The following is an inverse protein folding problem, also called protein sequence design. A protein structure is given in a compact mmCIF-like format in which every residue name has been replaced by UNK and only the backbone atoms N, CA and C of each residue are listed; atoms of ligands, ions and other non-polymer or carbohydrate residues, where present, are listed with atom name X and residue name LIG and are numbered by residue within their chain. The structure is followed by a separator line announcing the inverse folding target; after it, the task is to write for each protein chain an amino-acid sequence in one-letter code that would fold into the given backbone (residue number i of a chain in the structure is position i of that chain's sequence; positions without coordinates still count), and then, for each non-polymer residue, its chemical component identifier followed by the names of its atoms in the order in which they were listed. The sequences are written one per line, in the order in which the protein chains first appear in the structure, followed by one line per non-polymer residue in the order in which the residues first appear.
data_IF_348040490301
#
_entry.id   IF_348040490301
#
_cell.length_a   1.000
_cell.length_b   1.000
_cell.length_c   1.000
_cell.angle_alpha   90.00
_cell.angle_beta   90.00
_cell.angle_gamma   90.00
#
_symmetry.space_group_name_H-M   'P 1'
#
loop_
_entity.id
_entity.type
_entity.pdbx_description
1 polymer ?
#
# COMPACT_ATOMS: atom_id res chain seq x y z
N UNK A 1 1.85 -13.22 -40.29
CA UNK A 1 2.22 -12.10 -40.11
C UNK A 1 3.10 -11.32 -40.49
N UNK A 2 2.21 -10.15 -41.43
CA UNK A 2 3.54 -8.89 -41.99
C UNK A 2 3.73 -8.31 -41.01
N UNK A 3 4.99 -7.65 -40.39
CA UNK A 3 5.54 -6.56 -39.83
C UNK A 3 6.27 -5.66 -40.63
N UNK A 4 5.71 -4.14 -40.19
CA UNK A 4 6.24 -3.08 -40.38
C UNK A 4 7.91 -2.93 -40.31
N UNK A 5 8.99 -2.35 -40.84
CA UNK A 5 10.09 -2.42 -40.93
C UNK A 5 10.36 -1.84 -39.47
N UNK A 6 11.61 -2.32 -39.05
CA UNK A 6 11.29 -1.52 -37.73
C UNK A 6 12.74 -0.36 -37.78
N UNK A 7 12.01 0.47 -36.88
CA UNK A 7 12.33 2.19 -37.13
C UNK A 7 13.85 2.29 -36.65
N UNK A 8 14.69 3.30 -37.32
CA UNK A 8 16.14 3.76 -36.42
C UNK A 8 15.84 4.18 -35.11
N UNK A 9 16.68 4.00 -34.57
CA UNK A 9 16.38 4.89 -33.17
C UNK A 9 16.18 6.07 -33.23
N UNK A 10 16.16 7.31 -34.16
CA UNK A 10 16.24 8.35 -34.29
C UNK A 10 14.49 8.88 -35.11
N UNK A 11 14.06 7.75 -35.70
CA UNK A 11 12.51 7.54 -36.07
C UNK A 11 11.86 7.41 -35.32
N UNK A 12 12.09 6.43 -34.28
CA UNK A 12 11.63 6.15 -33.04
C UNK A 12 11.47 7.41 -31.70
N UNK A 13 12.92 7.76 -31.69
CA UNK A 13 12.09 8.86 -30.76
C UNK A 13 11.74 10.15 -30.96
N UNK A 14 11.53 10.13 -32.50
CA UNK A 14 10.76 11.24 -33.16
C UNK A 14 9.48 10.86 -32.94
N UNK A 15 9.07 9.60 -32.82
CA UNK A 15 7.65 9.23 -32.97
C UNK A 15 7.23 9.29 -31.69
N UNK A 16 7.84 9.06 -30.42
CA UNK A 16 7.48 8.79 -29.06
C UNK A 16 7.52 10.67 -28.78
N UNK A 17 8.05 11.07 -29.46
CA UNK A 17 8.67 12.32 -29.04
C UNK A 17 6.98 13.52 -29.10
N UNK A 18 6.74 12.96 -30.55
CA UNK A 18 4.90 13.75 -30.98
C UNK A 18 4.21 13.12 -30.69
N UNK A 19 4.23 11.57 -29.67
CA UNK A 19 3.17 11.28 -29.32
C UNK A 19 3.03 12.02 -27.69
N UNK A 20 4.44 12.46 -26.90
CA UNK A 20 4.54 12.64 -25.77
C UNK A 20 3.83 14.38 -26.25
N UNK A 21 4.19 15.24 -26.92
CA UNK A 21 3.73 16.59 -27.37
C UNK A 21 2.43 16.58 -27.52
N UNK A 22 1.50 15.69 -27.52
CA UNK A 22 -0.09 15.81 -27.74
C UNK A 22 -0.61 15.76 -26.31
N UNK A 23 0.21 15.11 -25.56
CA UNK A 23 -0.45 15.35 -24.09
C UNK A 23 -0.76 17.01 -23.61
N UNK A 24 -1.68 17.10 -23.19
CA UNK A 24 -2.17 18.28 -22.39
C UNK A 24 -1.32 18.44 -20.52
N UNK A 25 -0.32 18.75 -20.35
CA UNK A 25 0.17 18.70 -18.92
C UNK A 25 -1.53 19.85 -18.42
N UNK A 26 -2.08 19.04 -17.33
CA UNK A 26 -2.84 19.96 -16.62
C UNK A 26 -2.72 20.15 -14.87
N UNK A 27 -2.66 21.00 -14.03
CA UNK A 27 -3.00 21.18 -12.67
C UNK A 27 -4.51 20.03 -12.43
N UNK A 28 -4.07 18.62 -11.72
CA UNK A 28 -4.73 18.16 -11.59
C UNK A 28 -5.81 18.63 -10.49
N UNK A 29 -6.61 18.74 -9.81
CA UNK A 29 -7.62 18.96 -8.52
C UNK A 29 -9.14 18.12 -8.46
N UNK A 30 -8.59 16.43 -9.01
CA UNK A 30 -9.30 15.43 -8.82
C UNK A 30 -8.94 15.24 -7.53
N UNK A 31 -7.95 15.41 -6.47
CA UNK A 31 -7.76 14.60 -5.31
C UNK A 31 -8.03 13.27 -5.42
N UNK A 32 -8.81 12.82 -4.28
CA UNK A 32 -9.26 10.95 -4.18
C UNK A 32 -7.95 10.06 -3.92
N UNK A 33 -7.28 10.75 -3.61
CA UNK A 33 -6.27 9.96 -3.21
C UNK A 33 -4.87 10.12 -4.19
N UNK A 34 -4.98 10.67 -4.91
CA UNK A 34 -3.90 11.24 -6.18
C UNK A 34 -3.69 12.95 -6.15
N UNK A 35 -2.05 13.13 -5.49
CA UNK A 35 -2.02 14.15 -5.59
C UNK A 35 -0.82 14.63 -6.20
N UNK A 36 -0.52 15.80 -6.98
CA UNK A 36 0.64 16.45 -7.59
C UNK A 36 2.16 16.38 -6.05
N UNK A 37 2.61 15.94 -6.84
CA UNK A 37 4.48 15.60 -6.33
C UNK A 37 5.38 16.25 -6.65
N UNK A 38 6.17 17.07 -5.62
CA UNK A 38 7.53 17.07 -6.51
C UNK A 38 8.87 16.09 -6.35
N UNK A 39 8.93 15.37 -7.22
CA UNK A 39 10.57 14.87 -7.11
C UNK A 39 11.47 15.50 -7.22
N UNK A 40 12.29 15.55 -6.32
CA UNK A 40 13.50 15.94 -6.17
C UNK A 40 14.19 15.66 -7.80
N UNK A 41 15.58 16.94 -8.16
CA UNK A 41 16.03 16.80 -9.25
C UNK A 41 17.15 15.51 -9.08
N UNK A 42 17.61 15.78 -7.55
CA UNK A 42 18.84 14.70 -7.81
C UNK A 42 18.28 13.50 -7.92
N UNK A 43 17.09 12.64 -7.07
CA UNK A 43 16.47 11.36 -7.41
C UNK A 43 16.51 11.24 -8.26
N UNK A 44 15.47 12.07 -9.10
CA UNK A 44 15.10 11.98 -10.69
C UNK A 44 16.48 11.18 -11.80
N UNK A 45 17.24 12.19 -11.23
CA UNK A 45 18.65 11.85 -12.30
C UNK A 45 19.10 11.03 -11.00
N UNK A 46 19.39 10.39 -10.41
CA UNK A 46 19.86 9.33 -9.60
C UNK A 46 19.50 7.91 -9.37
N UNK A 47 18.13 8.07 -9.54
CA UNK A 47 17.24 6.87 -9.57
C UNK A 47 16.77 6.87 -10.85
N UNK A 48 15.67 7.55 -11.32
CA UNK A 48 15.24 7.28 -12.28
C UNK A 48 15.68 7.82 -14.04
N UNK A 49 17.19 7.73 -14.16
CA UNK A 49 17.94 7.66 -14.60
C UNK A 49 18.99 7.23 -14.98
N UNK A 50 19.40 6.37 -13.83
CA UNK A 50 20.17 5.74 -13.70
C UNK A 50 19.94 4.02 -14.31
N UNK A 51 20.72 3.53 -15.36
CA UNK A 51 20.36 1.89 -15.46
C UNK A 51 20.89 0.73 -14.58
N UNK A 52 21.28 1.03 -13.42
CA UNK A 52 21.48 0.32 -12.09
C UNK A 52 19.84 -0.20 -11.92
N UNK A 53 18.98 0.92 -11.62
CA UNK A 53 17.42 0.56 -11.27
C UNK A 53 16.32 0.31 -12.18
N UNK A 54 16.49 0.56 -13.65
CA UNK A 54 15.53 0.56 -14.25
C UNK A 54 16.08 -0.70 -15.20
N UNK A 55 17.15 -1.15 -15.38
CA UNK A 55 17.35 -2.44 -16.04
C UNK A 55 16.86 -3.70 -15.38
N UNK A 56 17.26 -3.97 -14.22
CA UNK A 56 17.02 -4.74 -13.38
C UNK A 56 15.69 -5.34 -13.28
N UNK A 57 15.51 -6.61 -13.25
CA UNK A 57 14.72 -7.36 -12.94
C UNK A 57 14.37 -7.60 -11.68
N UNK A 58 13.30 -7.57 -11.13
CA UNK A 58 12.69 -8.38 -10.01
C UNK A 58 14.38 -9.53 -8.88
N UNK A 59 14.50 -8.51 -7.55
CA UNK A 59 15.66 -9.21 -6.92
C UNK A 59 15.88 -10.52 -6.18
N UNK A 60 15.23 -11.08 -7.22
CA UNK A 60 15.10 -12.75 -6.87
C UNK A 60 16.08 -13.41 -6.26
N UNK A 61 17.47 -13.10 -7.30
CA UNK A 61 19.08 -13.67 -6.42
C UNK A 61 19.60 -12.91 -5.58
N UNK A 62 19.14 -13.32 -4.05
CA UNK A 62 19.55 -11.88 -3.33
C UNK A 62 21.11 -11.68 -3.41
N UNK A 63 21.67 -12.71 -3.78
CA UNK A 63 23.50 -12.63 -3.74
C UNK A 63 24.11 -11.71 -5.21
N UNK A 64 23.23 -11.72 -5.95
CA UNK A 64 23.82 -10.92 -6.55
C UNK A 64 22.81 -9.20 -6.84
N UNK A 65 21.99 -9.15 -5.66
CA UNK A 65 21.34 -7.80 -5.61
C UNK A 65 21.25 -7.28 -4.08
N UNK A 66 22.12 -7.37 -3.61
CA UNK A 66 22.06 -6.96 -2.06
C UNK A 66 21.88 -5.56 -1.66
N UNK A 67 22.60 -4.67 -2.07
CA UNK A 67 22.57 -3.38 -2.66
C UNK A 67 21.10 -2.63 -3.51
N UNK A 68 20.14 -3.58 -3.65
CA UNK A 68 18.81 -3.06 -3.88
C UNK A 68 17.88 -3.70 -2.97
N UNK A 69 18.22 -4.72 -2.28
CA UNK A 69 17.65 -5.82 -1.15
C UNK A 69 17.79 -4.44 0.47
N UNK A 70 18.85 -3.94 0.45
CA UNK A 70 19.31 -2.93 1.36
C UNK A 70 18.26 -1.72 1.19
N UNK A 71 17.97 -1.38 0.08
CA UNK A 71 16.99 0.31 -0.34
C UNK A 71 15.91 -0.50 -0.18
N UNK A 72 15.56 -1.49 -0.29
CA UNK A 72 13.78 -2.07 0.41
C UNK A 72 13.59 -2.53 1.57
N UNK A 73 14.84 -3.08 2.52
CA UNK A 73 14.89 -2.72 3.83
C UNK A 73 15.04 -1.54 4.38
N UNK A 74 15.39 -0.46 4.05
CA UNK A 74 14.95 0.73 4.16
C UNK A 74 14.00 1.39 4.04
N UNK A 75 13.36 1.31 3.06
CA UNK A 75 12.16 1.28 3.30
C UNK A 75 11.37 0.49 3.76
N UNK A 76 11.13 -0.24 4.50
CA UNK A 76 10.23 -1.37 5.22
C UNK A 76 10.24 -0.35 6.64
N UNK A 77 12.01 -0.13 6.78
CA UNK A 77 12.35 0.29 8.48
C UNK A 77 11.55 1.40 8.02
N UNK A 78 11.61 2.69 6.85
CA UNK A 78 10.83 3.71 7.06
C UNK A 78 9.23 3.72 7.44
N UNK A 79 8.43 2.90 6.53
CA UNK A 79 7.18 2.58 6.96
C UNK A 79 6.95 2.01 8.15
N UNK A 80 7.48 1.38 8.61
CA UNK A 80 7.37 0.81 10.12
C UNK A 80 7.98 2.12 11.32
N UNK A 81 8.67 2.98 11.02
CA UNK A 81 8.76 4.04 11.94
C UNK A 81 7.55 5.26 11.40
N UNK A 82 6.83 4.96 10.82
CA UNK A 82 5.91 6.35 10.41
C UNK A 82 4.55 5.44 10.73
N UNK A 83 4.23 4.19 10.78
CA UNK A 83 3.23 3.76 11.49
C UNK A 83 3.17 3.63 12.74
N UNK A 84 4.43 3.42 13.03
CA UNK A 84 4.69 2.47 14.36
C UNK A 84 4.32 1.37 14.94
N UNK A 85 4.64 0.74 14.10
CA UNK A 85 4.03 -0.85 13.68
C UNK A 85 5.28 -1.33 12.97
N UNK A 86 5.44 -2.32 14.04
CA UNK A 86 6.75 -2.92 13.98
C UNK A 86 7.64 -4.14 12.39
N UNK A 87 6.26 -3.87 11.35
CA UNK A 87 6.91 -4.94 10.19
C UNK A 87 6.23 -4.09 9.02
N UNK A 88 6.68 -4.07 8.18
CA UNK A 88 6.28 -4.00 7.04
C UNK A 88 6.80 -4.56 5.94
N UNK A 89 5.90 -4.51 4.96
CA UNK A 89 6.00 -5.56 3.49
C UNK A 89 7.19 -4.25 2.86
N UNK A 90 7.61 -5.01 1.21
CA UNK A 90 8.34 -4.35 0.52
C UNK A 90 7.33 -3.15 -0.30
N UNK A 91 6.29 -3.76 -1.03
CA UNK A 91 5.24 -3.25 -1.75
C UNK A 91 4.36 -3.48 -2.40
N UNK A 92 3.06 -3.03 -2.49
CA UNK A 92 1.83 -4.04 -2.80
C UNK A 92 1.94 -3.03 -4.15
N UNK A 93 0.83 -3.39 -5.07
CA UNK A 93 0.32 -2.92 -6.22
C UNK A 93 -0.07 -0.64 -6.45
N UNK A 94 -0.79 -1.02 -5.27
CA UNK A 94 -1.26 0.51 -5.18
C UNK A 94 -2.27 0.24 -3.75
N UNK A 95 -2.84 1.90 -3.12
CA UNK A 95 -3.48 1.90 -1.94
C UNK A 95 -4.87 1.24 -1.90
N UNK A 96 -5.39 0.68 -3.07
CA UNK A 96 -7.06 0.12 -3.10
C UNK A 96 -6.58 -1.35 -2.60
N UNK A 97 -5.70 -1.84 -3.58
CA UNK A 97 -5.03 -3.26 -3.69
C UNK A 97 -4.57 -3.41 -2.20
N UNK A 98 -3.64 -2.76 -1.42
CA UNK A 98 -3.49 -2.81 -0.27
C UNK A 98 -4.44 -2.79 0.99
N UNK A 99 -5.18 -2.11 0.72
CA UNK A 99 -6.55 -2.00 1.60
C UNK A 99 -7.46 -3.80 0.94
N UNK A 100 -7.31 -3.56 0.02
CA UNK A 100 -8.18 -4.87 -0.36
C UNK A 100 -7.57 -6.31 0.53
N UNK A 101 -6.12 -5.92 0.38
CA UNK A 101 -5.10 -7.19 1.10
C UNK A 101 -5.25 -7.47 2.57
N UNK A 102 -5.38 -5.97 3.37
CA UNK A 102 -5.90 -6.05 4.19
C UNK A 102 -7.43 -6.60 4.78
N UNK A 103 -8.23 -6.57 4.32
CA UNK A 103 -9.40 -6.84 4.26
C UNK A 103 -9.14 -8.57 4.54
N UNK A 104 -8.19 -9.25 3.15
CA UNK A 104 -8.21 -10.73 3.48
C UNK A 104 -7.01 -11.08 4.23
N UNK A 105 -6.15 -10.20 4.80
CA UNK A 105 -5.25 -10.30 5.89
C UNK A 105 -6.55 -10.43 7.16
N UNK A 106 -7.47 -9.39 7.59
CA UNK A 106 -8.60 -9.95 8.63
C UNK A 106 -9.34 -10.43 8.38
N UNK A 107 -9.38 -11.29 7.50
CA UNK A 107 -10.70 -12.53 7.49
C UNK A 107 -9.58 -13.71 7.45
N UNK A 108 -8.48 -14.01 7.14
CA UNK A 108 -8.00 -15.60 7.88
C UNK A 108 -7.00 -14.68 9.35
N UNK A 109 -7.11 -13.54 10.05
CA UNK A 109 -6.69 -13.47 11.57
C UNK A 109 -7.89 -13.81 12.44
N UNK A 110 -8.94 -14.66 11.76
CA UNK A 110 -10.33 -14.81 12.53
C UNK A 110 -10.39 -15.37 13.56
N UNK A 111 -10.66 -15.81 14.65
CA UNK A 111 -10.39 -16.52 15.47
C UNK A 111 -11.21 -17.67 15.50
N UNK A 112 -10.77 -18.91 15.89
CA UNK A 112 -11.37 -20.60 15.39
C UNK A 112 -12.96 -19.91 15.83
N UNK A 113 -13.14 -19.47 16.81
CA UNK A 113 -15.15 -19.60 17.06
C UNK A 113 -15.48 -18.44 15.85
N UNK A 114 -14.99 -17.41 15.28
CA UNK A 114 -15.28 -16.44 13.96
C UNK A 114 -15.53 -17.38 13.18
N UNK A 115 -14.92 -17.80 12.55
CA UNK A 115 -14.76 -18.92 11.69
C UNK A 115 -15.60 -19.85 11.86
N UNK A 116 -16.07 -20.91 12.93
CA UNK A 116 -16.87 -21.80 13.76
C UNK A 116 -18.23 -21.22 12.91
N UNK A 117 -18.29 -19.95 13.41
CA UNK A 117 -20.04 -18.88 13.46
C UNK A 117 -20.12 -18.88 11.85
N UNK A 118 -19.00 -18.79 10.80
CA UNK A 118 -19.32 -18.33 9.96
C UNK A 118 -19.40 -16.48 9.60
N UNK A 119 -18.52 -16.09 10.62
CA UNK A 119 -18.59 -15.07 10.04
C UNK A 119 -17.65 -14.18 9.14
N UNK A 120 -18.41 -13.52 8.55
CA UNK A 120 -17.64 -13.09 6.94
C UNK A 120 -18.18 -11.38 7.05
N UNK A 121 -18.73 -10.50 7.78
CA UNK A 121 -18.99 -9.36 7.84
C UNK A 121 -17.76 -8.15 7.82
N UNK A 122 -17.33 -7.11 7.53
CA UNK A 122 -16.12 -6.42 7.38
C UNK A 122 -16.97 -4.76 7.06
N UNK A 123 -16.83 -4.06 8.33
CA UNK A 123 -17.23 -2.88 8.21
C UNK A 123 -16.15 -2.04 7.33
N UNK A 124 -16.89 -1.02 6.54
CA UNK A 124 -15.73 0.05 5.53
C UNK A 124 -16.32 1.64 6.17
N UNK A 125 -15.98 2.19 6.77
CA UNK A 125 -16.37 3.81 6.62
C UNK A 125 -16.37 3.93 5.40
N UNK A 126 -18.12 4.74 5.11
CA UNK A 126 -18.47 5.51 3.99
C UNK A 126 -17.32 6.72 3.39
N UNK A 127 -16.57 7.62 4.42
CA UNK A 127 -15.64 8.57 4.01
C UNK A 127 -14.33 7.99 3.58
N UNK A 128 -14.31 6.58 2.67
CA UNK A 128 -12.95 5.50 2.03
C UNK A 128 -13.04 6.02 1.23
N UNK A 129 -12.08 6.54 0.19
CA UNK A 129 -11.79 6.72 -1.24
C UNK A 129 -12.77 6.03 -2.24
N UNK A 130 -13.67 6.42 -3.03
CA UNK A 130 -14.27 5.78 -3.91
C UNK A 130 -13.80 4.72 -5.15
N UNK A 131 -12.42 5.19 -5.19
CA UNK A 131 -12.09 3.80 -6.11
C UNK A 131 -11.10 2.80 -5.14
N UNK A 132 -10.80 2.96 -3.97
CA UNK A 132 -10.43 1.76 -2.87
C UNK A 132 -11.69 1.16 -2.86
N UNK A 133 -12.86 1.71 -2.23
CA UNK A 133 -13.87 0.89 -2.51
C UNK A 133 -14.62 0.16 -3.35
N UNK A 134 -14.16 0.66 -5.02
CA UNK A 134 -14.89 -0.08 -5.68
C UNK A 134 -13.87 -1.16 -5.61
N UNK A 135 -12.74 -1.18 -5.64
CA UNK A 135 -11.57 -2.14 -5.45
C UNK A 135 -11.74 -3.21 -4.26
N UNK A 136 -12.21 -3.11 -3.09
CA UNK A 136 -12.33 -3.58 -2.31
C UNK A 136 -14.12 -4.29 -1.95
N UNK A 137 -14.86 -4.22 -3.43
CA UNK A 137 -16.27 -4.80 -3.18
C UNK A 137 -15.72 -5.48 -4.56
N UNK A 138 -15.05 -5.48 -5.46
CA UNK A 138 -14.82 -6.63 -6.45
C UNK A 138 -13.76 -7.49 -5.76
N UNK A 139 -12.78 -7.61 -4.69
CA UNK A 139 -12.04 -8.15 -4.16
C UNK A 139 -12.87 -9.59 -3.17
N UNK A 140 -13.93 -8.46 -2.72
CA UNK A 140 -14.88 -9.04 -1.38
C UNK A 140 -15.52 -9.80 -2.10
N UNK A 141 -16.67 -9.70 -3.52
CA UNK A 141 -17.25 -10.54 -3.69
C UNK A 141 -16.93 -12.26 -4.45
N UNK A 142 -15.27 -12.29 -4.52
CA UNK A 142 -15.01 -13.42 -4.89
C UNK A 142 -14.33 -14.15 -4.07
N UNK A 143 -14.26 -13.87 -2.60
CA UNK A 143 -14.21 -14.23 -1.37
C UNK A 143 -15.18 -14.68 -0.34
N UNK A 144 -16.32 -14.14 -1.03
CA UNK A 144 -17.70 -14.15 -0.12
C UNK A 144 -17.79 -13.00 1.49
N UNK A 145 -17.18 -12.32 1.24
CA UNK A 145 -16.62 -11.18 2.28
C UNK A 145 -18.04 -9.98 2.26
N UNK A 146 -18.73 -10.10 2.88
CA UNK A 146 -19.72 -9.31 2.79
C UNK A 146 -19.48 -7.79 3.70
N UNK A 147 -18.97 -6.66 2.58
CA UNK A 147 -18.86 -5.14 3.08
C UNK A 147 -19.92 -4.60 3.30
N UNK A 148 -19.89 -4.02 4.71
CA UNK A 148 -20.84 -3.35 5.37
C UNK A 148 -20.72 -1.54 5.09
N UNK A 149 -21.16 -1.18 4.86
CA UNK A 149 -20.35 0.57 3.86
C UNK A 149 -21.21 1.11 5.20
N UNK A 150 -20.99 2.07 5.82
CA UNK A 150 -21.62 3.27 6.65
C UNK A 150 -20.78 4.08 7.16
N UNK A 151 -21.25 5.21 8.50
CA UNK A 151 -20.70 5.87 9.17
C UNK A 151 -20.21 5.36 10.35
N UNK A 152 -18.72 5.35 10.77
CA UNK A 152 -18.28 5.06 12.21
C UNK A 152 -18.83 5.31 13.20
N UNK A 153 -19.30 6.78 13.26
CA UNK A 153 -19.71 7.42 13.97
C UNK A 153 -21.33 6.61 14.76
N UNK A 154 -21.94 5.45 13.31
CA UNK A 154 -23.25 4.91 13.95
C UNK A 154 -22.73 3.49 14.27
N UNK A 155 -21.79 2.95 13.52
CA UNK A 155 -21.26 1.84 13.54
C UNK A 155 -21.07 1.27 15.37
N UNK A 156 -21.93 -0.16 15.72
CA UNK A 156 -21.55 -0.37 17.22
C UNK A 156 -21.02 -1.73 16.75
N UNK A 157 -19.71 -1.86 17.06
CA UNK A 157 -18.97 -3.02 17.21
C UNK A 157 -19.46 -4.31 17.99
N UNK A 158 -19.18 -5.34 17.20
CA UNK A 158 -20.08 -6.34 17.02
C UNK A 158 -18.95 -8.16 16.69
N UNK A 159 -19.71 -8.69 17.79
CA UNK A 159 -19.05 -10.27 17.12
C UNK A 159 -19.52 -11.06 15.46
N UNK A 160 -20.77 -10.25 15.01
CA UNK A 160 -20.78 -10.43 13.74
C UNK A 160 -19.72 -9.77 12.53
N UNK A 161 -18.94 -8.92 12.97
CA UNK A 161 -17.51 -8.57 12.19
C UNK A 161 -16.44 -9.32 12.77
N UNK A 162 -15.70 -9.52 11.44
CA UNK A 162 -14.61 -9.48 11.57
C UNK A 162 -13.35 -8.82 11.52
N UNK A 163 -13.73 -7.62 11.73
CA UNK A 163 -12.86 -6.15 11.00
C UNK A 163 -13.52 -5.07 10.53
N UNK A 164 -12.72 -4.32 10.64
CA UNK A 164 -13.31 -2.35 10.50
C UNK A 164 -12.15 -1.76 9.77
N UNK A 165 -12.61 -0.97 8.57
CA UNK A 165 -11.38 -0.35 7.81
C UNK A 165 -12.01 1.36 7.59
N UNK A 166 -11.12 1.92 7.86
CA UNK A 166 -11.48 3.70 7.66
C UNK A 166 -10.07 4.04 6.94
N UNK A 167 -10.17 5.25 6.47
CA UNK A 167 -9.43 6.45 5.82
C UNK A 167 -8.95 7.50 6.64
N UNK A 168 -7.98 7.87 6.41
CA UNK A 168 -6.93 8.68 7.40
C UNK A 168 -6.34 9.43 7.07
N UNK A 169 -6.27 10.78 6.46
CA UNK A 169 -7.08 11.19 6.70
C UNK A 169 -8.31 10.92 5.64
N UNK A 170 -10.01 11.72 5.70
CA UNK A 170 -10.95 10.93 4.71
C UNK A 170 -11.31 11.32 3.79
N UNK A 171 -11.94 10.96 3.14
CA UNK A 171 -12.32 11.37 1.42
C UNK A 171 -13.01 12.65 1.42
N UNK A 172 -13.42 13.28 2.07
CA UNK A 172 -13.79 14.67 2.66
C UNK A 172 -12.36 15.56 3.19
N UNK A 173 -11.07 15.14 3.50
CA UNK A 173 -10.33 15.64 4.10
C UNK A 173 -10.21 15.87 5.59
N UNK A 174 -11.59 15.40 6.20
CA UNK A 174 -11.27 15.60 7.30
C UNK A 174 -9.95 14.48 8.64
N UNK A 175 -9.78 15.23 9.41
CA UNK A 175 -8.70 13.75 10.43
C UNK A 175 -9.76 13.92 11.78
N UNK A 176 -10.55 12.57 11.81
CA UNK A 176 -11.10 11.98 12.85
C UNK A 176 -10.10 12.13 13.66
N UNK A 177 -11.04 11.56 15.12
CA UNK A 177 -10.56 10.91 16.24
C UNK A 177 -11.15 9.69 16.21
N UNK A 178 -10.30 8.49 15.92
CA UNK A 178 -10.27 7.21 15.92
C UNK A 178 -10.13 6.34 17.24
N UNK A 179 -9.57 7.07 17.88
CA UNK A 179 -8.70 6.59 19.02
C UNK A 179 -10.01 5.45 20.02
N UNK A 180 -11.16 6.34 20.36
CA UNK A 180 -11.82 5.77 21.20
C UNK A 180 -12.68 4.60 20.17
N UNK A 181 -13.23 5.22 18.99
CA UNK A 181 -13.73 4.17 18.16
C UNK A 181 -12.77 2.77 18.24
N UNK A 182 -11.46 3.04 17.65
CA UNK A 182 -10.61 1.59 17.53
C UNK A 182 -10.40 0.78 19.13
N UNK A 183 -10.27 1.39 19.86
CA UNK A 183 -10.46 0.93 21.08
C UNK A 183 -11.63 0.08 21.43
N UNK A 184 -12.69 0.75 20.77
CA UNK A 184 -14.00 -0.13 21.37
C UNK A 184 -14.23 -1.44 20.10
N UNK A 185 -13.79 -1.33 19.26
CA UNK A 185 -13.25 -2.12 18.44
C UNK A 185 -12.81 -3.52 18.85
N UNK A 186 -11.34 -3.29 19.51
CA UNK A 186 -10.68 -3.71 19.84
C UNK A 186 -11.07 -4.91 20.85
N UNK A 187 -12.08 -4.16 22.15
CA UNK A 187 -12.54 -5.10 22.85
C UNK A 187 -13.88 -5.57 22.60
N UNK A 188 -14.38 -5.48 21.37
CA UNK A 188 -15.34 -6.56 20.34
C UNK A 188 -14.63 -7.53 19.81
N UNK A 189 -13.67 -7.54 20.00
CA UNK A 189 -13.02 -8.67 19.36
C UNK A 189 -12.41 -8.36 17.41
N UNK A 190 -12.60 -7.21 17.43
CA UNK A 190 -12.35 -6.86 15.87
C UNK A 190 -10.85 -6.90 15.65
N UNK A 191 -10.88 -6.37 14.21
CA UNK A 191 -9.42 -6.11 14.03
C UNK A 191 -9.41 -4.55 13.57
N UNK A 192 -8.55 -3.76 13.16
CA UNK A 192 -8.80 -2.42 12.42
C UNK A 192 -7.23 -2.04 11.79
N UNK A 193 -8.40 -1.87 10.56
CA UNK A 193 -6.99 -1.12 9.52
C UNK A 193 -7.45 0.00 9.23
N UNK A 194 -6.05 0.67 9.21
CA UNK A 194 -6.43 2.34 8.87
C UNK A 194 -5.47 2.35 7.23
N UNK A 195 -6.44 2.71 6.34
CA UNK A 195 -5.71 3.71 5.46
C UNK A 195 -5.34 5.15 5.35
N UNK A 196 -3.97 5.18 5.18
CA UNK A 196 -3.73 5.98 5.87
C UNK A 196 -2.31 7.28 4.48
N UNK A 197 -2.37 8.28 5.01
CA UNK A 197 -1.63 9.22 3.97
C UNK A 197 -0.49 9.08 4.94
N UNK A 198 1.18 8.73 4.42
CA UNK A 198 2.25 9.05 4.96
C UNK A 198 2.10 10.54 5.34
N UNK A 199 2.55 11.98 4.87
CA UNK A 199 2.40 13.10 5.36
C UNK A 199 1.58 13.12 6.39
N UNK A 200 -0.22 12.67 6.43
CA UNK A 200 -0.45 12.43 8.03
C UNK A 200 0.01 11.54 8.52
N UNK A 201 0.76 10.78 8.63
CA UNK A 201 1.87 10.13 9.56
C UNK A 201 2.74 10.51 9.95
N UNK A 202 3.91 11.65 9.30
CA UNK A 202 4.45 12.52 9.92
C UNK A 202 3.91 13.45 10.34
N UNK A 203 3.06 14.20 10.37
CA UNK A 203 2.80 14.95 11.37
C UNK A 203 1.84 15.03 12.24
N UNK A 204 0.72 13.76 12.61
CA UNK A 204 0.21 13.12 13.18
C UNK A 204 0.39 12.60 14.42
N UNK A 205 0.02 12.06 15.29
CA UNK A 205 0.11 10.27 15.92
C UNK A 205 -0.41 9.29 15.42
N UNK A 206 0.45 7.97 15.20
CA UNK A 206 0.12 6.72 14.48
C UNK A 206 -1.40 6.96 15.68
N UNK A 207 -2.15 5.62 14.93
CA UNK A 207 -3.52 5.17 15.60
C UNK A 207 -3.20 3.69 16.31
N UNK A 208 -3.55 3.19 16.61
CA UNK A 208 -3.43 2.09 17.51
C UNK A 208 -3.86 1.10 16.77
N UNK A 209 -4.08 0.76 15.48
CA UNK A 209 -4.34 -0.24 14.26
C UNK A 209 -3.71 -1.21 14.00
N UNK A 210 -4.35 -2.54 14.04
CA UNK A 210 -3.63 -3.62 13.67
C UNK A 210 -3.27 -4.02 12.32
N UNK A 211 -3.16 -3.22 11.30
CA UNK A 211 -2.95 -3.34 10.09
C UNK A 211 -2.99 -1.56 9.65
N UNK A 212 -2.16 -1.00 9.06
CA UNK A 212 -1.94 -0.01 8.11
C UNK A 212 -1.32 -0.26 7.06
N UNK A 213 -2.47 0.89 6.05
CA UNK A 213 -1.54 0.52 4.44
C UNK A 213 -2.15 1.76 3.91
N UNK A 214 -1.55 2.21 2.88
CA UNK A 214 -1.83 3.45 1.77
C UNK A 214 -0.83 3.32 1.14
N UNK A 215 -0.48 4.30 0.24
CA UNK A 215 0.74 4.79 -0.81
C UNK A 215 1.67 5.08 -0.94
N UNK A 216 3.10 5.15 -1.14
CA UNK A 216 4.24 5.62 -1.37
C UNK A 216 4.08 6.49 -2.00
N UNK A 217 3.06 7.31 -2.55
CA UNK A 217 3.04 8.81 -3.82
C UNK A 217 3.84 9.93 -2.68
N UNK A 218 3.47 10.22 -1.46
CA UNK A 218 3.61 11.11 -1.04
C UNK A 218 5.38 11.47 -0.76
N UNK A 219 6.46 10.04 -0.99
CA UNK A 219 7.31 10.16 -1.33
C UNK A 219 8.24 10.75 -2.41
N UNK A 220 7.37 11.33 -3.27
CA UNK A 220 7.71 12.21 -4.69
C UNK A 220 7.35 11.43 -6.26
N UNK A 221 6.75 10.34 -5.46
CA UNK A 221 6.25 9.93 -7.15
C UNK A 221 5.40 10.33 -7.67
N UNK A 222 5.70 10.31 -9.03
CA UNK A 222 4.69 11.27 -10.07
C UNK A 222 3.62 10.70 -10.83
N UNK A 223 2.40 11.26 -11.01
CA UNK A 223 1.04 10.73 -11.34
C UNK A 223 1.59 9.77 -12.10
N UNK A 224 2.28 10.20 -13.22
CA UNK A 224 2.81 9.59 -14.54
C UNK A 224 1.56 8.86 -15.21
N UNK A 225 0.47 9.38 -15.15
CA UNK A 225 -0.68 9.40 -16.41
C UNK A 225 -1.24 7.97 -16.20
N UNK A 226 -1.82 7.83 -14.68
CA UNK A 226 -1.59 6.51 -14.47
C UNK A 226 -0.59 5.55 -13.58
N UNK A 227 0.55 6.05 -13.77
CA UNK A 227 1.60 4.94 -13.87
C UNK A 227 1.74 4.34 -11.81
N UNK A 228 3.05 3.63 -11.52
CA UNK A 228 2.82 3.07 -10.88
C UNK A 228 3.38 3.93 -9.31
N UNK A 229 2.29 3.11 -8.66
CA UNK A 229 1.94 3.88 -7.13
C UNK A 229 2.21 3.08 -6.50
N UNK A 230 3.47 2.83 -6.11
CA UNK A 230 3.38 1.27 -4.79
C UNK A 230 2.53 1.70 -3.80
N UNK A 231 2.01 0.70 -3.63
CA UNK A 231 0.84 0.39 -1.85
C UNK A 231 2.23 -0.01 -0.93
N UNK A 232 2.09 0.05 0.28
CA UNK A 232 2.59 -0.18 1.45
C UNK A 232 1.83 -0.57 2.33
N UNK A 233 2.17 -1.66 3.34
CA UNK A 233 1.23 -2.23 4.99
C UNK A 233 2.14 -2.42 5.26
N UNK A 234 1.49 -2.57 6.76
CA UNK A 234 2.29 -2.46 8.07
C UNK A 234 1.20 -3.40 8.66
N UNK A 235 1.97 -3.76 10.14
CA UNK A 235 1.31 -4.63 10.70
C UNK A 235 1.79 -4.87 12.22
N UNK A 236 1.55 -5.63 13.52
CA UNK A 236 1.90 -5.97 14.28
C UNK A 236 2.79 -7.51 14.01
N UNK A 237 4.24 -7.85 15.00
CA UNK A 237 4.91 -8.96 14.76
C UNK A 237 4.31 -9.72 15.04
N UNK A 238 2.74 -10.24 15.85
CA UNK A 238 2.30 -11.42 15.90
C UNK A 238 0.94 -11.77 14.64
N UNK A 239 1.45 -11.10 13.36
CA UNK A 239 0.86 -11.01 12.37
C UNK A 239 1.53 -11.32 11.25
N UNK A 240 3.10 -11.63 11.09
CA UNK A 240 3.79 -11.98 9.96
C UNK A 240 3.36 -12.76 9.11
N UNK A 241 2.97 -13.94 9.66
CA UNK A 241 2.70 -14.57 8.77
C UNK A 241 1.38 -14.67 7.87
N UNK A 242 0.46 -13.60 8.02
CA UNK A 242 -0.47 -13.16 7.40
C UNK A 242 -0.27 -12.02 6.38
N UNK A 243 0.91 -11.27 6.89
CA UNK A 243 1.44 -10.29 5.86
C UNK A 243 1.80 -10.15 4.50
N UNK A 244 1.02 -9.66 3.90
CA UNK A 244 0.77 -10.26 1.89
C UNK A 244 2.41 -9.15 1.66
N UNK A 245 2.51 -9.83 0.65
CA UNK A 245 4.02 -9.51 -0.46
C UNK A 245 5.14 -9.71 0.55
N UNK A 246 6.41 -8.98 -0.09
CA UNK A 246 7.49 -9.69 0.29
C UNK A 246 7.95 -8.86 1.15
N UNK A 247 9.07 -9.22 2.49
CA UNK A 247 9.63 -8.83 3.55
C UNK A 247 11.27 -9.24 3.10
N UNK A 248 11.94 -8.09 3.12
CA UNK A 248 13.50 -8.35 3.51
C UNK A 248 13.95 -8.24 4.80
N UNK A 249 14.65 -9.59 4.97
CA UNK A 249 15.46 -9.51 6.79
C UNK A 249 16.76 -9.27 6.40
N UNK A 250 17.58 -10.00 7.34
CA UNK A 250 18.82 -9.40 7.62
C UNK A 250 19.18 -11.06 8.19
N UNK A 251 19.98 -11.69 7.61
CA UNK A 251 20.98 -12.74 7.95
C UNK A 251 22.47 -13.02 7.88
N UNK A 252 22.60 -13.72 7.84
CA UNK A 252 24.47 -13.81 7.87
C UNK A 252 25.01 -14.69 6.48
N UNK A 253 25.90 -14.90 5.73
CA UNK A 253 26.61 -15.39 4.69
C UNK A 253 27.35 -16.66 5.44
N UNK A 254 28.08 -17.15 4.25
CA UNK A 254 28.48 -18.54 5.20
C UNK A 254 29.74 -17.68 5.45
N UNK A 255 30.06 -16.75 5.63
CA UNK A 255 31.25 -16.33 6.18
C UNK A 255 31.13 -15.62 7.73
N UNK A 256 29.70 -15.38 8.22
CA UNK A 256 29.28 -14.88 9.01
C UNK A 256 29.02 -12.97 8.94
N UNK A 257 29.22 -12.91 7.56
CA UNK A 257 28.82 -10.95 7.18
C UNK A 257 27.68 -11.05 6.85
N UNK A 258 27.04 -10.13 8.00
CA UNK A 258 25.49 -9.62 7.35
C UNK A 258 25.45 -9.47 5.85
N UNK A 259 23.98 -10.00 5.60
CA UNK A 259 23.36 -10.05 4.13
C UNK A 259 22.29 -10.02 4.47
N UNK A 260 21.39 -9.35 3.16
CA UNK A 260 19.85 -9.66 2.82
C UNK A 260 19.29 -10.64 1.98
N UNK A 261 18.12 -11.12 2.33
CA UNK A 261 17.47 -12.00 2.13
C UNK A 261 15.78 -11.72 2.05
N UNK A 262 15.04 -12.30 1.36
CA UNK A 262 13.57 -12.23 1.41
C UNK A 262 13.41 -13.86 2.45
N UNK A 263 12.06 -13.25 2.77
CA UNK A 263 11.18 -13.89 3.67
C UNK A 263 9.88 -14.00 3.22
#
# INVERSE_FOLDING_TARGET
IELEDAYSEQEHLALVDQLASANEVQRSYIGRGWYGTVTPAVIRRNMLENPVWYTSYTPYQAEVSQGRLEALFVYQTMISDLTGLPLANCSLLDEATAAAEAVTMMRNLRSREQVKNGVKKVFVDEKIWPNTLAVLRTRAAGQEIELVVGSYAQFVPSAEYFGVLVQWPNADGSVEEYEDFIADCHEAGLKVTVVADLLALALLKPLEADIMCGTAQRFGLPMGFGGPTAGWMATNDKYKRNLPGRIIGISVDRLGIPSYNWW
#
